data_IF_677322347884
#
_entry.id   IF_677322347884
#
_cell.length_a   1.000
_cell.length_b   1.000
_cell.length_c   1.000
_cell.angle_alpha   90.00
_cell.angle_beta   90.00
_cell.angle_gamma   90.00
#
_symmetry.space_group_name_H-M   'P 1'
#
loop_
_entity.id
_entity.type
_entity.pdbx_description
1 polymer ?
#
# COMPACT_ATOMS: atom_id res chain seq x y z
N UNK A 1 -9.52 0.69 19.81
CA UNK A 1 -9.66 1.63 18.72
C UNK A 1 -9.83 1.06 17.22
N UNK A 2 -10.32 2.01 16.59
CA UNK A 2 -10.16 1.52 15.10
C UNK A 2 -9.09 1.85 14.66
N UNK A 3 -8.27 0.61 13.64
CA UNK A 3 -7.21 1.14 12.57
C UNK A 3 -7.68 1.84 11.56
N UNK A 4 -6.64 2.73 10.44
CA UNK A 4 -6.84 3.17 9.88
C UNK A 4 -6.15 2.35 8.50
N UNK A 5 -7.16 2.04 7.12
CA UNK A 5 -6.36 1.58 6.15
C UNK A 5 -6.56 2.50 5.20
N UNK A 6 -5.34 3.02 4.28
CA UNK A 6 -5.48 3.16 2.71
C UNK A 6 -5.18 2.26 1.98
N UNK A 7 -5.64 1.77 0.97
CA UNK A 7 -5.53 1.43 -0.14
C UNK A 7 -5.20 2.27 -1.40
N UNK A 8 -4.41 1.39 -2.93
CA UNK A 8 -4.18 1.98 -3.97
C UNK A 8 -3.61 3.15 -4.34
N UNK A 9 -2.32 3.20 -3.02
CA UNK A 9 -1.11 3.54 -3.38
C UNK A 9 -0.16 3.12 -4.34
N UNK A 10 -0.12 4.39 -5.60
CA UNK A 10 0.84 4.12 -6.34
C UNK A 10 1.96 4.93 -6.91
N UNK A 11 1.82 6.26 -6.40
CA UNK A 11 2.61 7.88 -6.15
C UNK A 11 3.55 7.98 -4.89
N UNK A 12 4.90 8.45 -5.27
CA UNK A 12 5.60 9.21 -4.13
C UNK A 12 5.14 9.59 -3.21
N UNK A 13 4.11 10.84 -4.31
CA UNK A 13 3.58 11.87 -2.96
C UNK A 13 2.31 11.00 -1.87
N UNK A 14 1.51 9.98 -2.49
CA UNK A 14 1.16 8.75 -1.89
C UNK A 14 1.53 8.59 -0.62
N UNK A 15 2.83 8.05 -0.29
CA UNK A 15 3.55 8.18 1.13
C UNK A 15 3.68 8.63 1.52
N UNK A 16 4.17 10.15 0.84
CA UNK A 16 4.67 11.12 1.89
C UNK A 16 3.09 11.26 2.74
N UNK A 17 1.77 11.50 2.12
CA UNK A 17 0.39 11.79 2.51
C UNK A 17 0.33 10.76 3.78
N UNK A 18 0.04 9.71 3.67
CA UNK A 18 0.08 8.49 4.36
C UNK A 18 1.21 8.70 5.99
N UNK A 19 2.46 9.01 5.43
CA UNK A 19 3.41 9.20 6.16
C UNK A 19 2.68 10.01 7.27
N UNK A 20 2.59 11.13 6.67
CA UNK A 20 1.70 12.58 7.97
C UNK A 20 0.75 12.30 8.52
N UNK A 21 -0.16 11.23 7.79
CA UNK A 21 -1.45 11.17 8.66
C UNK A 21 -1.71 10.16 9.66
N UNK A 22 -0.14 9.29 9.25
CA UNK A 22 0.12 8.25 10.45
C UNK A 22 -0.92 7.16 10.72
N UNK A 23 -1.61 6.60 9.57
CA UNK A 23 -2.13 5.78 9.27
C UNK A 23 -1.79 4.20 9.97
N UNK A 24 -2.73 2.59 9.96
CA UNK A 24 -1.95 1.87 10.63
C UNK A 24 -1.18 0.82 9.35
N UNK A 25 -1.77 1.28 8.28
CA UNK A 25 -1.85 0.09 7.15
C UNK A 25 -1.96 1.32 5.68
N UNK A 26 -1.04 0.33 5.16
CA UNK A 26 -1.61 0.89 3.70
C UNK A 26 -1.73 -0.18 3.04
N UNK A 27 -2.00 -0.20 1.51
CA UNK A 27 -2.53 -1.71 0.66
C UNK A 27 -1.59 -1.04 -0.76
N UNK A 28 -1.20 -1.59 -1.41
CA UNK A 28 -0.65 -1.31 -2.71
C UNK A 28 -1.52 -2.62 -3.63
N UNK A 29 -2.37 -2.23 -4.87
CA UNK A 29 -3.05 -3.27 -5.72
C UNK A 29 -2.39 -4.03 -6.61
N UNK A 30 -1.86 -5.33 -6.18
CA UNK A 30 -0.55 -6.03 -6.82
C UNK A 30 -1.48 -6.89 -8.30
N UNK A 31 -2.99 -6.96 -8.22
CA UNK A 31 -3.54 -7.51 -9.16
C UNK A 31 -3.79 -6.90 -10.43
N UNK A 32 -3.32 -7.39 -11.67
CA UNK A 32 -2.66 -6.47 -13.04
C UNK A 32 -4.52 -5.71 -13.15
N UNK A 33 -4.25 -4.81 -14.23
CA UNK A 33 -5.79 -5.06 -15.06
C UNK A 33 -6.72 -3.80 -14.38
N UNK A 34 -5.86 -3.25 -13.27
CA UNK A 34 -6.54 -2.19 -12.31
C UNK A 34 -6.20 -0.78 -12.33
N UNK A 35 -7.16 0.32 -12.16
CA UNK A 35 -6.40 1.76 -12.20
C UNK A 35 -5.23 2.16 -11.63
N UNK A 36 -5.59 1.42 -10.27
CA UNK A 36 -4.33 1.95 -8.99
C UNK A 36 -3.05 0.79 -8.83
N UNK A 37 -3.15 -0.59 -9.99
CA UNK A 37 -2.61 -1.39 -9.93
C UNK A 37 -1.42 -1.22 -9.79
N UNK A 38 -0.17 -1.30 -9.06
CA UNK A 38 1.26 -1.70 -9.67
C UNK A 38 1.86 -2.95 -9.33
N UNK A 39 3.04 -2.88 -9.91
CA UNK A 39 3.91 -4.26 -9.72
C UNK A 39 4.43 -4.31 -8.45
N UNK A 40 4.95 -5.48 -8.50
CA UNK A 40 5.98 -5.91 -6.95
C UNK A 40 6.96 -5.09 -6.69
N UNK A 41 7.65 -4.95 -7.93
CA UNK A 41 9.09 -3.91 -7.59
C UNK A 41 8.62 -2.20 -7.34
N UNK A 42 7.87 -1.75 -7.82
CA UNK A 42 7.38 -0.56 -7.71
C UNK A 42 6.32 -0.76 -5.95
N UNK A 43 6.28 -1.46 -5.72
CA UNK A 43 5.06 -1.66 -4.37
C UNK A 43 6.36 -1.41 -3.22
N UNK A 44 6.98 -2.05 -3.88
CA UNK A 44 8.39 -2.40 -2.92
C UNK A 44 9.63 -1.38 -2.66
N UNK A 45 9.72 -0.29 -3.67
CA UNK A 45 10.23 0.81 -3.94
C UNK A 45 9.57 1.79 -2.51
N UNK A 46 7.88 2.04 -2.77
CA UNK A 46 7.27 2.75 -1.88
C UNK A 46 7.05 2.22 -0.61
N UNK A 47 7.30 0.91 -0.11
CA UNK A 47 7.36 0.59 1.20
C UNK A 47 8.56 1.34 1.66
N UNK A 48 9.89 1.32 0.96
CA UNK A 48 10.61 1.66 1.36
C UNK A 48 11.02 2.42 2.38
N UNK A 49 9.78 3.98 1.36
CA UNK A 49 9.73 4.83 1.47
C UNK A 49 8.63 5.45 3.09
N UNK A 50 8.08 4.55 3.02
CA UNK A 50 6.96 4.32 4.07
C UNK A 50 7.67 4.30 5.76
N UNK A 51 6.82 4.95 6.83
CA UNK A 51 7.59 5.14 7.99
C UNK A 51 7.36 4.09 8.50
N UNK A 52 8.27 3.38 9.26
CA UNK A 52 8.57 1.89 10.06
C UNK A 52 7.20 1.46 10.72
N UNK A 53 6.31 2.68 11.13
CA UNK A 53 5.37 2.30 12.03
C UNK A 53 4.11 1.85 11.11
N UNK A 54 4.11 2.27 9.95
CA UNK A 54 3.04 2.15 8.96
C UNK A 54 3.19 0.55 8.19
N UNK A 55 2.41 -0.50 8.18
CA UNK A 55 2.41 -1.86 7.52
C UNK A 55 2.08 -1.99 6.32
N UNK A 56 3.00 -2.49 5.42
CA UNK A 56 2.43 -2.14 4.14
C UNK A 56 1.86 -3.90 3.68
N UNK A 57 0.51 -3.95 2.90
CA UNK A 57 0.12 -4.74 2.70
C UNK A 57 -0.17 -5.05 0.88
N UNK A 58 0.16 -6.43 0.19
CA UNK A 58 -0.49 -6.58 -1.11
C UNK A 58 -1.79 -6.56 -1.23
N UNK A 59 -2.12 -6.81 -2.13
CA UNK A 59 -3.66 -6.71 -2.26
C UNK A 59 -4.17 -7.25 -3.60
N UNK A 60 -4.66 -8.50 -3.67
CA UNK A 60 -4.77 -9.38 -5.08
C UNK A 60 -6.13 -9.15 -5.55
N UNK A 61 -6.81 -8.65 -5.63
CA UNK A 61 -8.40 -8.24 -5.86
C UNK A 61 -8.94 -9.66 -6.41
N UNK A 62 -8.17 -10.29 -7.44
CA UNK A 62 -9.17 -11.71 -8.02
C UNK A 62 -8.73 -12.60 -7.32
N UNK A 63 -8.09 -12.58 -6.83
CA UNK A 63 -8.20 -13.56 -5.52
C UNK A 63 -8.51 -13.37 -4.31
N UNK A 64 -8.75 -12.38 -3.75
CA UNK A 64 -9.43 -11.58 -2.37
C UNK A 64 -8.42 -12.01 -1.16
N UNK A 65 -6.99 -12.01 -1.93
CA UNK A 65 -5.82 -11.94 -0.82
C UNK A 65 -4.74 -10.90 -0.65
N UNK A 66 -4.86 -11.44 0.59
CA UNK A 66 -4.12 -10.16 1.44
C UNK A 66 -2.29 -10.05 2.17
N UNK A 67 -1.37 -9.79 1.70
CA UNK A 67 0.17 -10.24 1.90
C UNK A 67 0.78 -9.40 2.37
N UNK A 68 1.09 -9.67 3.47
CA UNK A 68 2.21 -8.44 4.21
C UNK A 68 3.60 -8.46 3.63
N UNK A 69 3.69 -7.39 3.19
CA UNK A 69 5.20 -7.23 2.77
C UNK A 69 5.64 -6.12 3.30
#
# INVERSE_FOLDING_TARGET
MAKLKICGLKRVEDIDYVNELKVDYVGFILSGGYKRSIDFKTAQSLKNRLSKDIKAVGVFVDENILIII
#
